data_IF_383950531817
#
_entry.id   IF_383950531817
#
_cell.length_a   1.000
_cell.length_b   1.000
_cell.length_c   1.000
_cell.angle_alpha   90.00
_cell.angle_beta   90.00
_cell.angle_gamma   90.00
#
_symmetry.space_group_name_H-M   'P 1'
#
loop_
_entity.id
_entity.type
_entity.pdbx_description
1 polymer ?
#
# COMPACT_ATOMS: atom_id res chain seq x y z
N UNK A 1 26.50 -46.86 16.23
CA UNK A 1 27.30 -45.87 15.92
C UNK A 1 27.24 -45.73 14.53
N UNK A 2 26.85 -44.54 14.01
CA UNK A 2 26.54 -43.48 12.56
C UNK A 2 27.78 -43.58 11.95
N UNK A 3 28.43 -44.41 11.09
CA UNK A 3 29.57 -44.15 10.12
C UNK A 3 29.38 -42.26 9.77
N UNK A 4 30.86 -41.43 9.97
CA UNK A 4 30.52 -40.45 9.26
C UNK A 4 30.19 -40.56 7.91
N UNK A 5 29.28 -39.79 7.04
CA UNK A 5 29.34 -39.42 5.76
C UNK A 5 30.60 -39.16 4.99
N UNK A 6 31.23 -40.02 3.89
CA UNK A 6 32.25 -39.21 3.29
C UNK A 6 31.61 -38.12 2.48
N UNK A 7 32.74 -37.32 2.55
CA UNK A 7 32.90 -36.32 2.03
C UNK A 7 31.93 -36.10 0.45
N UNK A 8 32.12 -37.20 0.09
CA UNK A 8 31.88 -37.58 -1.75
C UNK A 8 30.68 -38.00 -1.65
N UNK A 9 30.02 -38.64 -0.79
CA UNK A 9 28.47 -39.39 -0.19
C UNK A 9 27.93 -37.94 -0.25
N UNK A 10 27.93 -37.36 0.66
CA UNK A 10 27.56 -35.28 0.48
C UNK A 10 27.99 -34.85 -0.21
N UNK A 11 28.74 -34.78 -1.31
CA UNK A 11 28.40 -33.88 -2.77
C UNK A 11 27.87 -34.58 -3.74
N UNK A 12 27.36 -35.93 -3.56
CA UNK A 12 26.53 -36.85 -4.65
C UNK A 12 25.19 -36.56 -4.08
N UNK A 13 24.67 -36.12 -3.07
CA UNK A 13 23.25 -36.42 -2.48
C UNK A 13 22.79 -34.58 -2.36
N UNK A 14 23.99 -33.81 -2.56
CA UNK A 14 23.89 -32.02 -2.96
C UNK A 14 23.60 -32.12 -4.30
N UNK A 15 24.19 -32.70 -5.16
CA UNK A 15 23.85 -32.94 -6.93
C UNK A 15 22.87 -33.08 -6.97
N UNK A 16 22.27 -34.46 -6.11
CA UNK A 16 20.92 -34.89 -6.48
C UNK A 16 20.19 -34.12 -5.92
N UNK A 17 20.39 -33.15 -5.54
CA UNK A 17 19.44 -32.50 -4.43
C UNK A 17 19.11 -30.97 -5.81
N UNK A 18 20.07 -30.72 -6.15
CA UNK A 18 20.17 -29.81 -7.23
C UNK A 18 19.61 -30.01 -8.25
N UNK A 19 19.49 -30.72 -8.65
CA UNK A 19 18.87 -31.36 -9.65
C UNK A 19 17.54 -31.90 -9.66
N UNK A 20 16.98 -32.36 -8.63
CA UNK A 20 15.82 -32.30 -8.02
C UNK A 20 15.29 -30.64 -8.10
N UNK A 21 15.42 -30.11 -6.96
CA UNK A 21 15.76 -28.74 -7.47
C UNK A 21 15.39 -27.89 -8.57
N UNK A 22 16.22 -28.21 -9.76
CA UNK A 22 15.83 -27.27 -10.72
C UNK A 22 15.03 -28.12 -11.76
N UNK A 23 14.67 -29.26 -11.77
CA UNK A 23 13.23 -30.17 -12.34
C UNK A 23 12.60 -29.41 -11.58
N UNK A 24 12.11 -29.19 -10.45
CA UNK A 24 10.97 -28.66 -9.92
C UNK A 24 10.85 -27.30 -10.23
N UNK A 25 11.52 -26.80 -10.32
CA UNK A 25 11.54 -24.86 -10.75
C UNK A 25 11.28 -25.03 -12.19
N UNK A 26 11.88 -26.14 -13.14
CA UNK A 26 11.08 -26.54 -14.40
C UNK A 26 9.93 -26.69 -14.45
N UNK A 27 9.39 -27.42 -13.69
CA UNK A 27 8.22 -28.01 -13.94
C UNK A 27 6.86 -26.68 -13.15
N UNK A 28 7.34 -26.01 -12.16
CA UNK A 28 6.79 -24.72 -11.63
C UNK A 28 6.77 -23.40 -12.72
N UNK A 29 7.45 -23.91 -13.99
CA UNK A 29 7.71 -22.49 -14.61
C UNK A 29 6.31 -22.76 -16.03
N UNK A 30 6.04 -23.89 -15.98
CA UNK A 30 5.23 -24.04 -17.02
C UNK A 30 3.42 -22.95 -16.75
N UNK A 31 3.38 -22.30 -17.21
CA UNK A 31 2.40 -21.00 -17.22
C UNK A 31 0.69 -21.72 -17.20
N UNK A 32 0.38 -22.19 -16.32
CA UNK A 32 -1.28 -22.61 -16.03
C UNK A 32 -2.03 -21.93 -16.96
N UNK A 33 -2.90 -22.45 -17.43
CA UNK A 33 -3.89 -22.24 -18.41
C UNK A 33 -4.72 -20.90 -18.05
N UNK A 34 -4.96 -20.02 -18.61
CA UNK A 34 -5.62 -18.49 -18.25
C UNK A 34 -7.04 -18.96 -17.40
N UNK A 35 -7.14 -18.56 -16.43
CA UNK A 35 -8.36 -18.90 -15.35
C UNK A 35 -9.14 -17.64 -15.84
N UNK A 36 -10.31 -18.06 -15.33
CA UNK A 36 -11.27 -16.75 -15.60
C UNK A 36 -11.03 -15.60 -14.94
N UNK A 37 -10.16 -16.02 -13.60
CA UNK A 37 -9.81 -14.57 -12.76
C UNK A 37 -8.37 -14.18 -13.46
N UNK A 38 -7.67 -14.64 -14.45
CA UNK A 38 -6.63 -14.08 -14.72
C UNK A 38 -6.90 -13.29 -16.21
N UNK A 39 -8.33 -13.35 -16.89
CA UNK A 39 -9.06 -11.92 -17.43
C UNK A 39 -9.26 -11.17 -16.51
N UNK A 40 -10.39 -11.82 -15.66
CA UNK A 40 -10.57 -10.33 -15.23
C UNK A 40 -9.35 -9.09 -14.30
N UNK A 41 -8.21 -9.79 -13.89
CA UNK A 41 -7.20 -8.90 -13.61
C UNK A 41 -6.90 -8.60 -14.56
N UNK A 42 -6.47 -8.76 -15.46
CA UNK A 42 -6.31 -8.25 -17.13
C UNK A 42 -7.33 -6.73 -17.09
N UNK A 43 -8.38 -6.76 -17.24
CA UNK A 43 -9.63 -5.98 -17.35
C UNK A 43 -9.56 -5.05 -16.11
N UNK A 44 -9.17 -4.97 -15.09
CA UNK A 44 -8.91 -4.32 -13.72
C UNK A 44 -8.11 -2.86 -14.23
N UNK A 45 -8.25 -1.94 -14.04
CA UNK A 45 -8.08 -0.84 -14.53
C UNK A 45 -6.86 -0.48 -13.77
N UNK A 46 -5.32 0.16 -14.03
CA UNK A 46 -3.81 0.12 -13.37
C UNK A 46 -4.18 1.07 -12.30
N UNK A 47 -5.16 1.81 -12.21
CA UNK A 47 -5.36 2.83 -11.11
C UNK A 47 -6.24 2.33 -9.98
N UNK A 48 -7.00 1.06 -10.01
CA UNK A 48 -7.55 0.44 -9.11
C UNK A 48 -6.84 -0.19 -7.99
N UNK A 49 -5.78 -0.63 -8.48
CA UNK A 49 -4.61 -1.44 -8.03
C UNK A 49 -3.67 -0.32 -7.05
N UNK A 50 -3.60 0.79 -7.81
CA UNK A 50 -3.12 1.92 -6.56
C UNK A 50 -3.78 2.25 -5.46
N UNK A 51 -5.58 2.43 -5.74
CA UNK A 51 -6.31 2.67 -4.89
C UNK A 51 -6.23 1.70 -3.70
N UNK A 52 -5.49 0.24 -3.73
CA UNK A 52 -5.61 -0.43 -2.78
C UNK A 52 -4.58 -0.46 -2.80
N UNK A 53 -3.39 -0.31 -2.91
CA UNK A 53 -2.26 -0.17 -2.37
C UNK A 53 -1.81 0.92 -1.28
N UNK A 54 -2.31 2.17 -1.87
CA UNK A 54 -2.72 3.05 -0.84
C UNK A 54 -3.24 2.97 0.53
N UNK A 55 -4.58 2.33 0.20
CA UNK A 55 -5.38 2.04 1.40
C UNK A 55 -4.61 1.21 2.31
N UNK A 56 -3.58 0.34 1.84
CA UNK A 56 -3.02 -0.40 2.28
C UNK A 56 -1.89 0.10 3.28
N UNK A 57 -1.30 1.31 2.46
CA UNK A 57 0.11 1.86 3.13
C UNK A 57 -0.61 3.32 3.90
N UNK A 58 -1.63 3.08 3.95
CA UNK A 58 -2.59 4.19 5.12
C UNK A 58 -2.78 3.40 6.62
N UNK A 59 -2.58 2.05 6.54
CA UNK A 59 -3.10 1.79 7.71
C UNK A 59 -1.44 1.39 8.50
N UNK A 60 -0.74 1.13 7.72
CA UNK A 60 1.04 1.38 8.42
C UNK A 60 1.32 2.44 8.61
N UNK A 61 1.28 3.39 7.50
CA UNK A 61 1.55 5.08 8.01
C UNK A 61 1.16 5.63 9.19
N UNK A 62 -0.68 5.29 9.50
CA UNK A 62 -0.90 5.88 11.07
C UNK A 62 -0.24 5.07 11.95
N UNK A 63 0.38 3.86 12.03
CA UNK A 63 1.06 3.10 13.37
C UNK A 63 2.82 3.50 13.05
N UNK A 64 3.14 3.70 12.08
CA UNK A 64 4.74 4.92 11.88
C UNK A 64 4.93 5.74 12.05
N UNK A 65 3.97 6.76 11.81
CA UNK A 65 3.47 7.85 12.65
C UNK A 65 3.16 7.94 14.19
N UNK A 66 2.42 7.14 14.73
CA UNK A 66 2.53 7.39 15.91
C UNK A 66 4.05 6.88 16.78
N UNK A 67 4.41 5.19 16.03
CA UNK A 67 5.59 5.27 17.07
C UNK A 67 6.58 6.28 16.60
N UNK A 68 7.12 6.90 15.55
CA UNK A 68 7.76 8.01 15.76
C UNK A 68 7.24 9.36 16.53
N UNK A 69 6.27 9.42 17.15
CA UNK A 69 5.95 10.83 17.75
C UNK A 69 6.76 10.15 19.41
N UNK A 70 5.85 8.74 19.34
CA UNK A 70 6.59 8.39 20.79
C UNK A 70 7.69 8.02 21.01
N UNK A 71 8.81 7.65 19.81
CA UNK A 71 9.98 8.01 20.19
C UNK A 71 10.65 9.63 20.06
N UNK A 72 9.90 9.89 19.31
CA UNK A 72 10.07 11.81 19.01
C UNK A 72 10.20 12.27 21.20
N UNK A 73 8.90 12.10 21.46
CA UNK A 73 8.90 12.41 22.79
C UNK A 73 9.81 11.52 24.23
N UNK A 74 10.52 10.58 23.90
CA UNK A 74 11.15 9.94 24.73
C UNK A 74 13.04 10.43 24.64
N UNK A 75 12.80 11.01 23.74
CA UNK A 75 14.26 11.74 23.84
C UNK A 75 14.63 11.32 22.84
N UNK A 76 14.74 10.43 21.98
CA UNK A 76 15.15 10.08 20.53
C UNK A 76 15.89 8.80 20.53
N UNK A 77 16.12 7.86 21.86
CA UNK A 77 16.54 6.59 21.29
C UNK A 77 15.98 5.44 21.28
N UNK A 78 15.32 4.78 19.91
CA UNK A 78 14.44 3.85 20.05
C UNK A 78 14.72 2.76 19.69
N UNK A 79 15.71 2.20 20.65
CA UNK A 79 16.57 1.06 20.71
C UNK A 79 16.16 0.68 22.43
N UNK A 80 15.90 0.86 23.37
CA UNK A 80 15.26 0.34 24.26
C UNK A 80 13.97 0.59 24.29
N UNK A 81 13.27 0.64 23.53
CA UNK A 81 11.25 1.35 23.17
C UNK A 81 10.42 0.18 23.13
N UNK A 82 11.54 -1.13 21.94
CA UNK A 82 10.88 -2.26 21.14
C UNK A 82 10.81 -3.34 21.94
N UNK A 83 10.03 -4.13 22.23
CA UNK A 83 10.30 -5.41 22.97
C UNK A 83 10.11 -6.23 21.77
N UNK A 84 11.10 -7.28 21.75
CA UNK A 84 10.95 -8.41 20.62
C UNK A 84 11.57 -9.52 21.50
N UNK A 85 10.15 -9.87 21.69
CA UNK A 85 9.95 -11.30 22.65
C UNK A 85 10.16 -12.98 21.98
N UNK A 86 10.26 -12.63 20.64
CA UNK A 86 9.90 -13.86 20.04
C UNK A 86 11.41 -14.36 19.23
N UNK A 87 11.24 -15.85 18.98
CA UNK A 87 12.58 -16.11 17.91
C UNK A 87 11.87 -15.96 16.75
N UNK A 88 11.14 -15.31 16.51
CA UNK A 88 10.87 -15.00 14.71
C UNK A 88 11.29 -13.16 14.33
N UNK A 89 11.39 -12.60 16.18
CA UNK A 89 11.97 -11.37 15.94
C UNK A 89 13.70 -10.43 15.75
N UNK A 90 14.09 -12.56 15.42
CA UNK A 90 15.35 -12.43 15.76
C UNK A 90 15.79 -11.24 14.30
N UNK A 91 15.72 -11.46 12.70
CA UNK A 91 15.49 -11.05 11.56
C UNK A 91 15.82 -8.98 11.99
N UNK A 92 14.63 -8.93 12.90
CA UNK A 92 14.48 -7.38 13.28
C UNK A 92 15.65 -6.94 13.61
N UNK A 93 15.79 -8.15 15.27
CA UNK A 93 16.95 -7.98 15.77
C UNK A 93 18.29 -7.81 15.84
N UNK A 94 18.47 -8.75 14.34
CA UNK A 94 19.59 -8.35 13.63
C UNK A 94 19.74 -7.48 12.33
N UNK A 95 18.88 -6.83 11.47
CA UNK A 95 18.55 -5.80 10.89
C UNK A 95 19.08 -4.62 11.48
N UNK A 96 18.69 -4.25 12.77
CA UNK A 96 19.06 -3.25 14.11
C UNK A 96 20.03 -3.25 14.44
N UNK A 97 20.93 -4.21 14.62
CA UNK A 97 22.40 -4.02 14.89
C UNK A 97 23.19 -3.87 13.64
N UNK A 98 22.91 -4.44 12.24
CA UNK A 98 23.56 -4.14 11.25
C UNK A 98 23.73 -2.55 11.04
N UNK A 99 22.13 -2.15 11.12
CA UNK A 99 21.66 -0.36 10.92
C UNK A 99 22.64 0.19 11.39
N UNK A 100 23.06 -0.16 12.78
CA UNK A 100 24.22 0.77 13.99
C UNK A 100 25.54 0.41 13.75
N UNK A 101 25.91 -0.28 13.02
CA UNK A 101 27.14 -0.79 12.26
C UNK A 101 27.58 -0.38 11.23
N UNK A 102 26.28 -0.19 10.08
CA UNK A 102 27.18 -0.11 8.60
C UNK A 102 25.90 0.64 7.61
N UNK A 103 25.08 1.37 8.48
CA UNK A 103 24.18 3.24 8.04
C UNK A 103 25.21 3.73 7.98
N UNK A 104 25.51 4.37 6.75
CA UNK A 104 25.97 6.09 7.21
C UNK A 104 25.76 6.57 8.21
N UNK A 105 26.16 7.79 8.78
CA UNK A 105 25.32 8.43 10.05
C UNK A 105 24.64 9.42 9.53
N UNK A 106 23.71 8.98 8.87
CA UNK A 106 22.04 9.14 8.61
C UNK A 106 20.98 8.57 8.60
N UNK A 107 20.62 7.33 9.63
CA UNK A 107 20.08 6.99 10.41
C UNK A 107 19.13 7.84 11.68
N UNK A 108 17.85 8.03 11.64
CA UNK A 108 17.72 9.24 12.51
C UNK A 108 17.68 8.60 14.32
N UNK A 109 18.97 8.49 14.70
CA UNK A 109 18.76 8.11 16.14
C UNK A 109 18.47 9.87 16.46
N UNK A 110 17.15 10.28 16.90
CA UNK A 110 16.28 11.37 17.53
C UNK A 110 16.99 11.89 18.71
N UNK A 111 18.49 11.67 19.31
CA UNK A 111 18.94 12.07 20.36
C UNK A 111 20.11 13.35 19.03
N UNK A 112 19.58 14.72 19.88
CA UNK A 112 20.01 15.80 19.40
C UNK A 112 21.78 15.82 19.67
N UNK A 113 22.52 14.61 20.64
CA UNK A 113 23.34 14.88 21.14
C UNK A 113 24.31 13.43 21.00
N UNK A 114 23.69 12.66 19.73
CA UNK A 114 24.24 11.57 19.18
C UNK A 114 25.09 11.81 17.92
N UNK A 115 26.01 10.80 17.46
CA UNK A 115 26.98 11.26 16.47
C UNK A 115 26.45 11.26 14.90
N UNK A 116 25.17 11.24 14.69
CA UNK A 116 24.34 11.27 13.97
C UNK A 116 23.46 12.85 13.22
N UNK A 117 24.29 14.02 14.20
CA UNK A 117 23.52 15.42 13.33
C UNK A 117 23.51 15.91 12.38
N UNK A 118 23.08 15.00 11.30
CA UNK A 118 23.31 15.15 9.88
C UNK A 118 21.99 15.76 9.22
N UNK A 119 20.67 15.37 9.80
CA UNK A 119 19.28 15.11 8.99
C UNK A 119 18.32 16.32 9.55
N UNK A 120 19.02 16.91 10.08
CA UNK A 120 17.57 18.12 10.82
C UNK A 120 16.89 17.46 11.68
N UNK A 121 16.30 18.10 12.47
CA UNK A 121 15.35 18.32 13.10
C UNK A 121 13.95 17.56 12.13
N UNK A 122 13.85 16.26 12.41
CA UNK A 122 12.66 15.43 12.22
C UNK A 122 11.00 16.31 11.61
N UNK A 123 10.41 16.20 10.54
CA UNK A 123 9.45 17.76 10.52
C UNK A 123 8.48 17.38 11.79
N UNK A 124 8.17 18.81 11.61
CA UNK A 124 6.66 18.74 13.13
C UNK A 124 5.73 17.51 12.71
N UNK A 125 5.29 16.79 13.89
CA UNK A 125 4.10 15.98 13.63
C UNK A 125 2.92 16.52 12.90
N UNK A 126 2.17 15.36 12.27
CA UNK A 126 0.90 15.91 11.70
C UNK A 126 -0.32 15.21 12.49
N UNK A 127 -1.10 16.21 13.07
CA UNK A 127 -1.80 15.61 13.93
C UNK A 127 -3.36 15.66 12.88
N UNK A 128 -3.12 16.35 11.99
CA UNK A 128 -4.62 16.25 10.90
C UNK A 128 -4.60 15.65 10.37
N UNK A 129 -5.30 14.35 9.97
CA UNK A 129 -6.29 12.74 9.75
C UNK A 129 -6.09 13.30 7.99
N UNK A 130 -6.51 14.50 7.48
CA UNK A 130 -6.95 14.64 6.25
C UNK A 130 -4.92 15.26 5.41
N UNK A 131 -4.41 15.72 6.59
CA UNK A 131 -2.97 15.91 6.11
C UNK A 131 -2.07 14.87 6.17
N UNK A 132 -2.65 14.18 7.56
CA UNK A 132 -1.27 12.69 6.98
C UNK A 132 -1.94 11.40 5.88
N UNK A 133 -2.91 11.59 5.85
CA UNK A 133 -3.36 10.45 4.36
C UNK A 133 -4.06 11.17 3.60
N UNK A 134 -3.12 12.71 3.26
CA UNK A 134 -3.58 13.33 1.62
C UNK A 134 -3.17 12.28 0.67
N UNK A 135 -3.43 11.48 0.05
CA UNK A 135 -2.86 10.22 -1.20
C UNK A 135 -3.08 11.70 -2.45
N UNK A 136 -3.67 12.66 -2.50
CA UNK A 136 -3.47 13.44 -3.64
C UNK A 136 -1.90 14.02 -3.99
N UNK A 137 -1.82 14.66 -2.67
CA UNK A 137 0.19 15.15 -2.61
C UNK A 137 0.98 13.99 -2.77
N UNK A 138 1.11 12.92 -2.21
CA UNK A 138 1.70 12.08 -1.83
C UNK A 138 1.32 11.09 -3.10
N UNK A 139 0.43 11.03 -4.18
CA UNK A 139 0.81 9.75 -5.35
C UNK A 139 -0.20 10.35 -6.34
N UNK A 140 -1.78 10.56 -6.41
CA UNK A 140 -2.23 11.35 -7.29
C UNK A 140 -1.71 12.53 -8.53
N UNK A 141 -1.32 13.21 -7.52
CA UNK A 141 -0.18 14.28 -8.44
C UNK A 141 0.88 13.96 -9.23
N UNK A 142 1.03 12.83 -8.80
CA UNK A 142 2.79 12.04 -9.75
C UNK A 142 2.14 11.49 -10.65
N UNK A 143 1.28 10.46 -10.28
CA UNK A 143 0.83 9.45 -10.94
C UNK A 143 -0.03 9.39 -12.25
N UNK A 144 0.73 9.33 -13.31
CA UNK A 144 -0.21 9.63 -14.72
C UNK A 144 -1.59 8.55 -14.84
N UNK A 145 -1.63 7.47 -13.83
CA UNK A 145 -2.89 6.53 -14.35
C UNK A 145 -3.93 7.18 -13.53
N UNK A 146 -3.59 7.74 -12.31
CA UNK A 146 -4.27 8.23 -11.08
C UNK A 146 -4.68 9.23 -11.81
N UNK A 147 -4.30 10.86 -12.44
CA UNK A 147 -4.45 11.76 -12.89
C UNK A 147 -5.52 10.94 -14.21
N UNK A 148 -5.28 10.81 -14.80
CA UNK A 148 -6.31 10.11 -15.96
C UNK A 148 -7.59 9.33 -15.43
N UNK A 149 -7.45 8.98 -14.81
CA UNK A 149 -8.76 8.63 -13.74
C UNK A 149 -9.55 9.58 -12.89
N UNK A 150 -8.72 10.74 -12.25
CA UNK A 150 -9.61 11.56 -11.52
C UNK A 150 -9.84 12.30 -12.86
N UNK A 151 -9.46 13.02 -13.92
CA UNK A 151 -9.90 13.52 -14.89
C UNK A 151 -10.98 13.13 -15.90
N UNK A 152 -10.87 11.96 -16.00
CA UNK A 152 -12.10 11.00 -16.82
C UNK A 152 -13.56 10.79 -15.49
N UNK A 153 -13.47 10.36 -14.52
CA UNK A 153 -14.40 11.01 -13.77
C UNK A 153 -14.77 12.09 -13.16
N UNK A 154 -14.04 13.45 -13.41
CA UNK A 154 -14.59 14.88 -13.82
C UNK A 154 -15.49 14.69 -15.34
N UNK A 155 -14.74 14.08 -16.33
CA UNK A 155 -15.63 13.93 -17.12
C UNK A 155 -16.80 13.53 -17.52
N UNK A 156 -16.73 12.48 -16.69
CA UNK A 156 -18.19 11.38 -16.53
C UNK A 156 -19.13 11.84 -16.07
N UNK A 157 -18.95 12.85 -14.55
CA UNK A 157 -19.48 13.73 -13.86
C UNK A 157 -20.36 15.00 -14.48
N UNK A 158 -19.39 15.79 -15.31
CA UNK A 158 -20.41 16.81 -16.48
C UNK A 158 -21.26 15.82 -17.22
N UNK A 159 -20.89 14.92 -18.10
CA UNK A 159 -21.76 14.25 -19.19
C UNK A 159 -23.09 13.52 -18.46
N UNK A 160 -22.76 13.23 -17.30
CA UNK A 160 -24.21 12.60 -16.46
C UNK A 160 -24.84 13.83 -16.10
N UNK A 161 -24.07 14.86 -15.47
CA UNK A 161 -25.25 16.06 -15.60
C UNK A 161 -26.03 16.77 -16.31
N UNK A 162 -25.82 16.64 -17.91
CA UNK A 162 -26.59 17.04 -18.63
C UNK A 162 -27.61 15.65 -19.14
N UNK A 163 -27.16 14.54 -19.15
CA UNK A 163 -28.16 13.55 -19.06
C UNK A 163 -29.31 13.83 -18.20
N UNK A 164 -28.67 13.96 -16.46
CA UNK A 164 -29.74 14.49 -15.77
C UNK A 164 -30.99 15.13 -16.24
N UNK A 165 -29.72 16.22 -16.50
CA UNK A 165 -30.91 17.16 -16.81
C UNK A 165 -31.85 17.27 -18.21
N UNK A 166 -31.62 16.46 -19.18
CA UNK A 166 -32.25 16.05 -19.71
C UNK A 166 -33.50 15.49 -19.98
N UNK A 167 -33.19 14.31 -18.78
CA UNK A 167 -34.21 13.08 -18.09
C UNK A 167 -35.20 14.00 -16.81
N UNK A 168 -34.77 15.00 -16.22
CA UNK A 168 -35.76 15.86 -15.97
C UNK A 168 -36.80 16.54 -16.54
N UNK A 169 -36.35 17.38 -17.66
CA UNK A 169 -36.74 17.72 -19.09
C UNK A 169 -38.33 16.70 -19.95
N UNK A 170 -37.52 15.85 -20.01
CA UNK A 170 -38.62 14.79 -20.01
C UNK A 170 -39.18 13.94 -19.58
N UNK A 171 -39.03 13.62 -18.25
CA UNK A 171 -39.76 12.96 -16.93
C UNK A 171 -41.22 13.43 -16.69
N UNK A 172 -41.41 14.60 -17.26
CA UNK A 172 -42.93 15.23 -17.06
C UNK A 172 -43.92 14.25 -18.27
N UNK A 173 -43.57 13.80 -19.16
CA UNK A 173 -44.12 13.03 -19.86
C UNK A 173 -43.57 11.63 -20.27
N UNK A 174 -42.78 11.18 -19.23
CA UNK A 174 -42.05 10.18 -19.83
C UNK A 174 -41.86 8.85 -18.67
N UNK A 175 -42.51 8.22 -18.09
CA UNK A 175 -42.19 7.92 -16.67
C UNK A 175 -40.11 7.10 -16.81
N UNK A 176 -39.92 6.71 -18.10
CA UNK A 176 -38.76 5.68 -18.03
C UNK A 176 -37.63 6.99 -17.93
N UNK A 177 -37.73 8.38 -18.07
CA UNK A 177 -37.23 9.51 -18.18
C UNK A 177 -37.04 9.61 -16.14
N UNK A 178 -37.50 9.54 -15.28
CA UNK A 178 -37.50 9.29 -14.26
C UNK A 178 -36.57 8.32 -13.33
N UNK A 179 -37.08 7.04 -14.12
CA UNK A 179 -35.71 5.64 -13.36
C UNK A 179 -34.10 6.68 -13.99
N UNK A 180 -34.21 6.79 -15.33
CA UNK A 180 -32.42 7.57 -15.92
C UNK A 180 -32.36 8.66 -14.99
N UNK A 181 -33.25 9.73 -14.53
CA UNK A 181 -33.17 10.99 -13.66
C UNK A 181 -32.47 10.11 -11.99
N UNK A 182 -32.93 8.82 -11.52
CA UNK A 182 -32.81 8.32 -10.17
C UNK A 182 -31.35 7.47 -10.57
N UNK A 183 -31.30 6.96 -11.41
CA UNK A 183 -29.46 6.31 -12.29
C UNK A 183 -28.75 6.94 -11.90
N UNK A 184 -28.78 8.55 -12.86
CA UNK A 184 -28.01 9.08 -13.16
C UNK A 184 -27.32 9.80 -11.24
N UNK A 185 -28.72 10.36 -10.53
CA UNK A 185 -28.25 10.57 -8.88
C UNK A 185 -27.55 9.24 -8.73
N UNK A 186 -28.37 8.13 -8.16
CA UNK A 186 -27.08 7.37 -7.72
C UNK A 186 -25.73 7.62 -8.37
N UNK A 187 -25.66 7.47 -9.77
CA UNK A 187 -24.09 7.23 -10.07
C UNK A 187 -23.41 8.42 -9.93
N UNK A 188 -23.90 9.68 -9.72
CA UNK A 188 -23.01 10.43 -9.09
C UNK A 188 -22.72 10.86 -8.16
N UNK A 189 -23.83 9.91 -6.83
CA UNK A 189 -22.89 9.67 -5.71
C UNK A 189 -22.14 8.45 -6.11
N UNK A 190 -21.69 7.71 -6.27
CA UNK A 190 -21.04 6.80 -6.82
C UNK A 190 -19.64 7.50 -6.50
N UNK A 191 -19.41 8.55 -8.14
CA UNK A 191 -18.33 9.34 -9.01
C UNK A 191 -18.01 10.15 -7.88
N UNK A 192 -18.68 10.53 -6.70
CA UNK A 192 -17.97 11.71 -5.67
C UNK A 192 -17.62 10.29 -5.01
N UNK A 193 -17.94 9.43 -4.01
CA UNK A 193 -17.52 8.00 -3.48
C UNK A 193 -16.11 7.52 -4.01
N UNK A 194 -15.63 7.34 -5.46
CA UNK A 194 -14.30 6.80 -5.76
C UNK A 194 -13.65 8.11 -5.94
N UNK A 195 -13.79 9.19 -6.40
CA UNK A 195 -13.21 10.52 -6.60
C UNK A 195 -12.06 10.88 -4.91
N UNK A 196 -13.10 10.82 -4.31
CA UNK A 196 -12.94 10.63 -3.06
C UNK A 196 -11.54 9.91 -2.46
N UNK A 197 -11.73 8.74 -2.88
CA UNK A 197 -10.61 8.03 -2.59
C UNK A 197 -8.72 8.22 -3.18
N UNK A 198 -8.96 8.90 -4.13
CA UNK A 198 -7.94 9.41 -4.73
C UNK A 198 -7.28 10.83 -4.08
N UNK A 199 -8.02 11.58 -3.25
CA UNK A 199 -7.94 12.80 -1.91
C UNK A 199 -7.43 12.36 -0.94
N UNK A 200 -8.43 11.60 -0.61
CA UNK A 200 -7.71 11.41 1.28
C UNK A 200 -8.32 10.08 1.48
N UNK A 201 -6.83 9.21 2.26
CA UNK A 201 -7.33 7.79 2.79
C UNK A 201 -8.37 7.81 3.97
N UNK A 202 -9.33 6.81 4.11
CA UNK A 202 -10.49 6.81 4.99
C UNK A 202 -10.17 6.14 6.24
N UNK A 203 -9.15 5.39 6.01
CA UNK A 203 -8.12 4.68 7.09
C UNK A 203 -8.37 5.01 8.78
N UNK A 204 -9.77 4.07 9.51
CA UNK A 204 -9.94 4.68 11.03
C UNK A 204 -9.59 3.70 11.69
N UNK A 205 -8.99 3.48 12.55
CA UNK A 205 -8.63 2.60 13.16
C UNK A 205 -9.33 1.72 14.22
N UNK A 206 -10.45 2.65 14.77
CA UNK A 206 -11.54 2.41 16.12
C UNK A 206 -12.41 1.21 15.09
N UNK A 207 -12.74 1.17 13.87
CA UNK A 207 -13.72 0.81 13.40
C UNK A 207 -13.86 -0.45 13.28
N UNK A 208 -12.16 -1.01 13.47
CA UNK A 208 -11.26 -2.15 13.08
C UNK A 208 -11.39 -3.31 14.27
N UNK A 209 -12.17 -3.14 15.30
CA UNK A 209 -12.21 -3.34 16.61
C UNK A 209 -13.91 -3.71 17.23
#
# INVERSE_FOLDING_TARGET
GSQPETKEARRARRRQQATEAAEAAEAADKKPPSSPASLLFKLLPVWLGHLFSNRFLDSDLAFLHYQEQVVRTRGGEAAGSYFMPTQSDRCIAALRRWLSSHAPSGLPASSASGPHAGLGPLPPPIYSRDALFDHFTQHTSHCRHCQAAVSALAAWRKRTYRVLAAALLLGVRFWLARLVGVACLGLLRLYVVVEKQFQVGEYKHWQNH
#
